data_IF_997360585078
#
_entry.id   IF_997360585078
#
_cell.length_a   1.000
_cell.length_b   1.000
_cell.length_c   1.000
_cell.angle_alpha   90.00
_cell.angle_beta   90.00
_cell.angle_gamma   90.00
#
_symmetry.space_group_name_H-M   'P 1'
#
loop_
_entity.id
_entity.type
_entity.pdbx_description
1 polymer ?
#
# COMPACT_ATOMS: atom_id res chain seq x y z
N UNK A 1 11.69 -8.87 -30.59
CA UNK A 1 11.28 -10.23 -30.53
C UNK A 1 11.97 -10.72 -29.34
N UNK A 2 10.86 -11.02 -28.07
CA UNK A 2 10.52 -12.30 -27.60
C UNK A 2 11.06 -13.37 -27.24
N UNK A 3 12.08 -14.24 -27.71
CA UNK A 3 11.75 -15.67 -27.50
C UNK A 3 11.07 -15.89 -26.80
N UNK A 4 10.01 -16.98 -26.46
CA UNK A 4 9.35 -17.69 -26.28
C UNK A 4 10.01 -18.57 -25.31
N UNK A 5 10.37 -18.70 -24.14
CA UNK A 5 11.12 -20.09 -23.45
C UNK A 5 10.01 -21.37 -23.28
N UNK A 6 9.93 -21.92 -24.55
CA UNK A 6 8.92 -23.17 -24.18
C UNK A 6 9.44 -24.11 -22.89
N UNK A 7 8.86 -24.06 -21.90
CA UNK A 7 9.41 -24.88 -20.37
C UNK A 7 8.66 -26.03 -21.00
N UNK A 8 9.93 -27.01 -21.12
CA UNK A 8 9.23 -28.58 -21.09
C UNK A 8 9.56 -29.39 -20.07
N UNK A 9 9.25 -30.45 -20.33
CA UNK A 9 9.97 -31.82 -19.05
C UNK A 9 10.96 -32.49 -18.86
N UNK A 10 11.82 -32.10 -20.49
CA UNK A 10 12.83 -32.75 -21.26
C UNK A 10 13.67 -32.83 -19.88
N UNK A 11 14.61 -31.64 -19.27
CA UNK A 11 15.37 -31.78 -17.73
C UNK A 11 14.68 -33.18 -17.44
N UNK A 12 13.78 -32.82 -16.69
CA UNK A 12 13.17 -34.15 -15.72
C UNK A 12 13.14 -35.29 -16.21
N UNK A 13 13.53 -35.86 -17.78
CA UNK A 13 13.55 -37.27 -17.80
C UNK A 13 15.35 -37.71 -17.59
N UNK A 14 15.85 -37.00 -17.01
CA UNK A 14 17.16 -37.37 -16.63
C UNK A 14 17.29 -37.51 -14.74
N UNK A 15 16.65 -37.08 -14.31
CA UNK A 15 16.15 -37.20 -12.40
C UNK A 15 16.12 -38.81 -12.06
N UNK A 16 16.74 -38.95 -11.36
CA UNK A 16 16.91 -40.04 -10.69
C UNK A 16 16.05 -40.39 -9.81
N UNK A 17 15.14 -41.39 -9.77
CA UNK A 17 14.41 -41.71 -8.74
C UNK A 17 14.92 -42.03 -7.43
N UNK A 18 15.52 -42.01 -7.03
CA UNK A 18 16.66 -42.76 -6.34
C UNK A 18 17.17 -41.88 -5.27
N UNK A 19 17.47 -40.86 -5.97
CA UNK A 19 17.57 -39.35 -5.16
C UNK A 19 16.50 -38.90 -4.08
N UNK A 20 16.24 -38.91 -3.04
CA UNK A 20 15.08 -38.39 -2.31
C UNK A 20 15.58 -37.00 -2.53
N UNK A 21 14.72 -35.80 -3.25
CA UNK A 21 14.47 -35.10 -3.84
C UNK A 21 13.86 -33.94 -2.09
N UNK A 22 14.00 -34.86 -1.40
CA UNK A 22 13.20 -33.43 -0.25
C UNK A 22 14.65 -33.06 -0.08
N UNK A 23 15.69 -33.42 -0.22
CA UNK A 23 17.09 -32.60 1.11
C UNK A 23 17.30 -31.46 0.15
N UNK A 24 17.09 -30.96 -1.39
CA UNK A 24 17.41 -29.96 -2.17
C UNK A 24 16.94 -29.41 -1.86
N UNK A 25 17.91 -28.23 -0.81
CA UNK A 25 17.17 -26.73 -0.76
C UNK A 25 17.48 -25.46 -1.34
N UNK A 26 17.20 -25.43 -2.53
CA UNK A 26 17.49 -24.24 -3.00
C UNK A 26 17.34 -22.71 -2.03
N UNK A 27 18.81 -22.57 -1.71
CA UNK A 27 18.83 -20.81 -0.62
C UNK A 27 18.80 -19.99 -1.21
N UNK A 28 18.57 -20.14 -2.50
CA UNK A 28 18.30 -18.81 -3.48
C UNK A 28 16.92 -18.54 -3.53
N UNK A 29 16.21 -19.25 -3.76
CA UNK A 29 14.69 -19.79 -4.11
C UNK A 29 14.06 -19.35 -2.52
N UNK A 30 14.50 -20.18 -1.40
CA UNK A 30 14.37 -19.84 0.08
C UNK A 30 14.35 -18.06 0.43
N UNK A 31 15.57 -17.56 0.01
CA UNK A 31 15.62 -16.00 0.12
C UNK A 31 14.70 -15.17 0.00
N UNK A 32 14.30 -15.60 -2.01
CA UNK A 32 13.26 -14.92 -2.64
C UNK A 32 12.31 -14.77 -1.68
N UNK A 33 11.59 -16.52 -2.08
CA UNK A 33 10.34 -16.31 -0.72
C UNK A 33 10.41 -15.80 0.44
N UNK A 34 11.70 -15.57 1.18
CA UNK A 34 11.63 -14.99 2.77
C UNK A 34 11.03 -13.25 2.51
N UNK A 35 12.03 -12.55 1.47
CA UNK A 35 12.03 -11.14 1.07
C UNK A 35 10.43 -11.23 0.58
N UNK A 36 10.28 -11.85 -0.42
CA UNK A 36 8.78 -11.69 -0.72
C UNK A 36 7.91 -11.69 0.76
N UNK A 37 7.43 -12.34 1.07
CA UNK A 37 6.96 -12.43 2.50
C UNK A 37 6.96 -11.22 3.39
N UNK A 38 7.82 -10.63 3.51
CA UNK A 38 8.52 -9.58 4.59
C UNK A 38 7.71 -8.29 3.63
N UNK A 39 8.42 -8.52 2.32
CA UNK A 39 7.83 -6.99 1.53
C UNK A 39 6.20 -7.05 1.63
N UNK A 40 5.55 -7.95 1.70
CA UNK A 40 3.80 -8.40 1.80
C UNK A 40 3.29 -8.15 2.88
N UNK A 41 3.65 -8.70 4.02
CA UNK A 41 3.51 -7.86 5.10
C UNK A 41 3.75 -6.71 5.25
N UNK A 42 4.48 -5.75 4.99
CA UNK A 42 4.97 -4.49 4.79
C UNK A 42 3.96 -3.79 4.56
N UNK A 43 3.35 -4.25 2.96
CA UNK A 43 2.28 -3.80 2.29
C UNK A 43 1.23 -3.66 3.05
N UNK A 44 0.78 -5.13 3.68
CA UNK A 44 -0.66 -5.24 4.75
C UNK A 44 -0.32 -4.19 5.37
N UNK A 45 0.53 -3.77 6.18
CA UNK A 45 0.33 -2.70 7.50
C UNK A 45 0.55 -1.34 6.69
N UNK A 46 0.84 -0.88 5.58
CA UNK A 46 1.31 0.40 5.10
C UNK A 46 -0.59 0.60 4.66
N UNK A 47 -1.49 -0.84 4.03
CA UNK A 47 -2.57 -0.28 3.54
C UNK A 47 -3.66 0.02 4.69
N UNK A 48 -3.12 -1.03 6.10
CA UNK A 48 -4.20 -0.42 7.18
C UNK A 48 -3.26 1.08 7.74
N UNK A 49 -2.51 1.28 7.64
CA UNK A 49 -2.46 2.37 8.27
C UNK A 49 -3.07 3.79 7.45
N UNK A 50 -3.25 3.32 5.85
CA UNK A 50 -3.73 4.33 5.19
C UNK A 50 -5.07 4.56 5.44
N UNK A 51 -6.11 3.15 5.86
CA UNK A 51 -7.10 3.41 6.05
C UNK A 51 -7.80 4.04 7.06
N UNK A 52 -6.74 3.52 8.25
CA UNK A 52 -6.97 4.37 9.27
C UNK A 52 -6.75 5.57 9.40
N UNK A 53 -5.82 6.38 8.89
CA UNK A 53 -5.66 8.51 8.71
C UNK A 53 -6.87 8.63 7.85
N UNK A 54 -7.41 7.34 6.76
CA UNK A 54 -8.64 7.91 6.15
C UNK A 54 -9.57 8.23 6.99
N UNK A 55 -10.20 7.02 7.89
CA UNK A 55 -11.19 7.36 8.83
C UNK A 55 -11.10 8.32 9.53
N UNK A 56 -10.06 8.47 10.37
CA UNK A 56 -9.99 9.77 11.07
C UNK A 56 -9.94 10.91 10.56
N UNK A 57 -9.01 11.12 9.07
CA UNK A 57 -9.74 11.95 8.52
C UNK A 57 -11.31 12.21 8.00
N UNK A 58 -11.96 11.39 7.89
CA UNK A 58 -13.47 11.65 7.61
C UNK A 58 -14.60 11.85 8.44
N UNK A 59 -14.21 11.54 9.86
CA UNK A 59 -14.54 11.97 11.06
C UNK A 59 -14.07 13.59 11.37
N UNK A 60 -12.82 14.38 11.22
CA UNK A 60 -12.71 15.51 11.51
C UNK A 60 -13.10 16.01 10.45
N UNK A 61 -13.81 16.11 9.43
CA UNK A 61 -14.17 16.31 8.31
C UNK A 61 -15.96 16.35 8.49
N UNK A 62 -16.43 15.49 9.43
CA UNK A 62 -17.69 15.55 9.70
C UNK A 62 -18.02 16.28 10.80
N UNK A 63 -16.77 16.49 11.99
CA UNK A 63 -16.56 17.67 13.13
C UNK A 63 -16.91 19.19 12.58
N UNK A 64 -16.07 19.39 11.20
CA UNK A 64 -15.86 20.71 10.97
C UNK A 64 -17.04 21.06 10.20
N UNK A 65 -17.70 19.66 9.34
CA UNK A 65 -18.95 20.31 8.78
C UNK A 65 -20.11 20.70 9.88
N UNK A 66 -20.30 20.18 11.19
CA UNK A 66 -21.18 20.20 12.22
C UNK A 66 -21.42 21.48 12.59
N UNK A 67 -19.62 21.98 13.03
CA UNK A 67 -19.20 23.70 13.30
C UNK A 67 -19.70 24.34 12.72
N UNK A 68 -19.27 24.45 10.96
CA UNK A 68 -19.36 25.10 10.26
C UNK A 68 -21.18 25.73 10.34
N UNK A 69 -22.37 24.68 10.30
CA UNK A 69 -23.42 24.56 10.70
C UNK A 69 -23.89 25.05 11.72
N UNK A 70 -23.30 25.37 12.84
CA UNK A 70 -22.98 25.55 14.41
C UNK A 70 -23.22 27.06 13.94
N UNK A 71 -21.89 27.50 13.81
CA UNK A 71 -21.70 29.57 13.28
C UNK A 71 -21.94 29.35 12.48
N UNK A 72 -23.03 29.12 11.68
CA UNK A 72 -23.94 30.26 10.44
C UNK A 72 -25.37 30.09 11.08
N UNK A 73 -25.67 29.13 11.90
CA UNK A 73 -27.22 29.27 13.16
C UNK A 73 -26.89 30.16 13.77
N UNK A 74 -25.57 30.21 15.23
CA UNK A 74 -25.51 31.29 15.97
C UNK A 74 -25.38 33.03 14.73
N UNK A 75 -24.42 33.12 13.69
CA UNK A 75 -24.45 34.18 13.03
C UNK A 75 -25.77 34.44 12.64
N UNK A 76 -26.64 33.78 11.82
CA UNK A 76 -28.40 34.17 11.41
C UNK A 76 -29.15 34.60 13.15
N UNK A 77 -28.85 33.94 14.29
CA UNK A 77 -29.64 34.46 15.49
C UNK A 77 -29.39 35.48 15.68
N UNK A 78 -27.86 35.92 16.02
CA UNK A 78 -27.43 36.95 16.29
C UNK A 78 -27.86 38.05 15.24
N UNK A 79 -28.15 38.09 14.20
CA UNK A 79 -28.59 39.32 13.09
C UNK A 79 -29.99 38.82 13.44
N UNK A 80 -30.60 38.27 13.86
CA UNK A 80 -32.24 38.46 14.02
C UNK A 80 -32.33 39.12 15.21
N UNK A 81 -31.49 38.72 16.14
CA UNK A 81 -31.76 39.62 17.56
C UNK A 81 -31.85 41.19 17.53
N UNK A 82 -30.23 41.39 16.73
CA UNK A 82 -29.72 42.57 16.57
C UNK A 82 -30.52 43.45 15.30
N UNK A 83 -32.01 42.94 14.78
CA UNK A 83 -32.44 43.56 13.59
C UNK A 83 -33.87 44.26 14.99
N UNK A 84 -33.75 43.28 15.66
CA UNK A 84 -35.46 43.40 16.44
C UNK A 84 -34.78 44.45 17.76
N UNK A 85 -33.39 44.42 18.22
CA UNK A 85 -33.55 45.01 19.64
C UNK A 85 -33.49 47.19 19.24
N UNK A 86 -34.43 47.38 19.47
CA UNK A 86 -34.36 48.53 19.53
C UNK A 86 -34.02 49.35 20.59
N UNK A 87 -33.86 48.94 21.69
CA UNK A 87 -33.85 49.18 23.25
C UNK A 87 -33.09 48.80 23.82
N UNK A 88 -31.64 48.36 23.17
CA UNK A 88 -30.23 47.65 24.16
C UNK A 88 -31.00 46.45 25.07
N UNK A 89 -31.95 45.91 25.19
CA UNK A 89 -32.06 44.47 26.31
C UNK A 89 -31.39 43.24 26.19
N UNK A 90 -30.90 43.15 24.55
CA UNK A 90 -30.47 42.04 24.25
C UNK A 90 -28.73 42.26 23.89
N UNK A 91 -28.29 43.12 24.75
CA UNK A 91 -26.47 43.10 24.37
C UNK A 91 -25.79 41.81 25.15
N UNK A 92 -26.13 41.27 26.45
CA UNK A 92 -25.06 40.27 26.76
C UNK A 92 -25.37 39.37 25.64
N UNK A 93 -26.21 39.03 25.20
CA UNK A 93 -26.74 37.79 24.32
C UNK A 93 -25.68 38.31 23.34
N UNK A 94 -26.17 39.21 22.30
CA UNK A 94 -25.20 39.81 21.46
C UNK A 94 -23.16 39.34 21.50
N UNK A 95 -23.17 39.75 22.97
CA UNK A 95 -22.13 39.80 23.35
C UNK A 95 -21.49 38.16 23.19
N UNK A 96 -22.43 37.06 23.89
CA UNK A 96 -22.17 35.88 24.08
C UNK A 96 -22.22 35.22 22.92
N UNK A 97 -22.88 35.14 21.99
CA UNK A 97 -23.04 35.01 20.61
C UNK A 97 -21.35 35.24 19.72
N UNK A 98 -21.33 36.81 20.01
CA UNK A 98 -19.98 37.35 19.59
C UNK A 98 -18.53 36.30 20.01
N UNK A 99 -18.64 36.06 21.34
CA UNK A 99 -17.80 34.77 21.94
C UNK A 99 -17.83 33.78 21.58
N UNK A 100 -18.70 33.14 21.37
CA UNK A 100 -19.13 31.71 20.80
C UNK A 100 -18.93 32.00 19.50
N UNK A 101 -19.07 32.86 18.73
CA UNK A 101 -18.37 32.55 17.04
C UNK A 101 -17.20 32.72 17.39
N UNK A 102 -16.73 33.28 18.01
CA UNK A 102 -15.07 33.80 17.80
C UNK A 102 -14.55 32.06 17.71
N UNK A 103 -15.12 31.22 19.33
CA UNK A 103 -14.47 30.31 19.41
C UNK A 103 -14.79 29.21 18.57
N UNK A 104 -16.08 29.10 18.16
CA UNK A 104 -16.28 28.27 16.88
C UNK A 104 -15.11 28.54 15.35
N UNK A 105 -15.10 30.07 15.58
CA UNK A 105 -14.12 30.26 14.26
C UNK A 105 -12.44 29.86 14.73
N UNK A 106 -12.48 29.45 15.68
CA UNK A 106 -11.01 28.85 16.32
C UNK A 106 -10.65 27.58 16.08
N UNK A 107 -11.93 27.03 16.43
CA UNK A 107 -11.79 25.49 16.43
C UNK A 107 -11.91 24.68 15.19
N UNK A 108 -12.75 25.90 13.93
CA UNK A 108 -12.56 25.64 12.40
C UNK A 108 -11.53 25.75 12.37
N UNK A 109 -10.59 27.00 12.69
CA UNK A 109 -9.35 26.75 11.56
C UNK A 109 -8.63 25.24 12.09
N UNK A 110 -8.40 25.64 13.21
CA UNK A 110 -7.45 23.88 14.00
C UNK A 110 -8.21 23.20 13.36
N UNK A 111 -9.29 22.61 12.99
CA UNK A 111 -9.20 20.94 12.65
C UNK A 111 -9.14 21.70 11.27
N UNK A 112 -9.03 22.29 10.46
CA UNK A 112 -8.79 22.63 9.24
C UNK A 112 -7.25 22.33 8.76
N UNK A 113 -6.14 22.99 9.85
CA UNK A 113 -5.11 22.63 10.08
C UNK A 113 -4.66 20.76 10.27
N UNK A 114 -5.63 20.39 11.26
CA UNK A 114 -5.63 18.79 10.79
C UNK A 114 -5.50 18.22 10.37
N UNK A 115 -6.68 18.64 9.76
CA UNK A 115 -6.80 18.06 8.23
C UNK A 115 -6.16 17.51 7.47
N UNK A 116 -5.59 18.90 6.61
CA UNK A 116 -4.19 19.39 5.71
C UNK A 116 -2.95 18.76 6.45
N UNK A 117 -2.79 18.42 7.27
CA UNK A 117 -1.51 17.65 8.54
C UNK A 117 -2.02 16.58 7.83
N UNK A 118 -3.36 15.61 8.18
CA UNK A 118 -4.04 14.08 7.95
C UNK A 118 -3.87 13.98 6.39
N UNK A 119 -4.10 14.78 5.47
CA UNK A 119 -3.71 14.53 3.90
C UNK A 119 -2.00 14.43 3.63
N UNK A 120 -0.96 15.53 4.04
CA UNK A 120 0.06 15.13 4.06
C UNK A 120 0.32 13.87 4.70
N UNK A 121 0.17 13.61 5.99
CA UNK A 121 0.56 12.19 6.76
C UNK A 121 0.17 11.20 5.47
N UNK A 122 -1.08 10.98 5.02
CA UNK A 122 -1.15 9.58 4.34
C UNK A 122 -1.01 9.93 3.39
N UNK A 123 -0.42 10.83 1.90
CA UNK A 123 0.54 10.74 1.25
C UNK A 123 1.68 10.34 1.44
N UNK A 124 2.40 10.83 2.58
CA UNK A 124 3.31 10.32 2.51
C UNK A 124 3.57 8.42 2.70
N UNK A 125 2.53 8.10 3.29
CA UNK A 125 1.82 6.33 3.52
C UNK A 125 1.80 5.65 2.23
N UNK A 126 1.11 7.15 1.14
CA UNK A 126 0.59 6.56 -0.64
C UNK A 126 1.89 6.04 -0.69
N UNK A 127 2.99 6.96 -1.01
CA UNK A 127 4.02 7.12 -1.60
C UNK A 127 4.87 6.09 -1.45
N UNK A 128 4.93 5.63 0.30
CA UNK A 128 5.79 4.49 0.58
C UNK A 128 5.58 3.34 0.44
N UNK A 129 3.85 2.91 0.03
CA UNK A 129 3.45 1.88 -0.49
C UNK A 129 3.94 1.77 -1.79
N UNK A 130 3.15 2.44 -2.80
CA UNK A 130 4.35 2.61 -4.14
C UNK A 130 5.19 2.27 -4.29
N UNK A 131 6.35 2.79 -3.49
CA UNK A 131 8.03 2.33 -3.34
C UNK A 131 8.02 0.74 -3.49
N UNK A 132 7.22 0.28 -2.09
CA UNK A 132 7.19 -1.21 -2.31
C UNK A 132 6.73 -1.95 -2.85
N UNK A 133 5.96 -1.88 -3.41
CA UNK A 133 5.16 -2.20 -4.66
C UNK A 133 5.96 -2.28 -5.87
N UNK A 134 6.81 -1.25 -6.41
CA UNK A 134 7.79 -1.17 -6.74
C UNK A 134 9.23 -2.25 -6.53
N UNK A 135 9.73 -2.41 -5.60
CA UNK A 135 10.16 -3.11 -4.96
C UNK A 135 10.48 -4.61 -5.42
N UNK A 136 8.59 -4.96 -4.33
CA UNK A 136 8.09 -6.16 -5.08
C UNK A 136 8.37 -6.37 -6.39
N UNK A 137 7.95 -5.86 -7.66
CA UNK A 137 7.93 -6.18 -8.85
C UNK A 137 9.24 -6.38 -9.11
N UNK A 138 10.40 -5.52 -8.80
CA UNK A 138 11.75 -5.82 -9.27
C UNK A 138 12.49 -7.17 -8.72
N UNK A 139 11.96 -7.74 -7.43
CA UNK A 139 12.21 -8.61 -6.79
C UNK A 139 11.92 -10.42 -7.47
N UNK A 140 10.26 -9.98 -7.93
CA UNK A 140 9.51 -11.03 -8.43
C UNK A 140 10.07 -10.91 -10.35
N UNK A 141 11.00 -10.30 -10.93
CA UNK A 141 11.38 -10.17 -12.33
C UNK A 141 12.92 -10.97 -11.82
N UNK A 142 13.64 -10.52 -10.45
CA UNK A 142 14.91 -10.75 -10.46
C UNK A 142 14.67 -12.21 -10.02
N UNK A 143 13.67 -13.05 -9.50
CA UNK A 143 12.99 -14.29 -9.15
C UNK A 143 12.76 -15.03 -10.50
N UNK A 144 12.09 -14.69 -11.46
CA UNK A 144 11.62 -15.19 -12.68
C UNK A 144 13.06 -15.27 -13.75
N UNK A 145 14.02 -14.31 -13.72
CA UNK A 145 15.01 -14.71 -14.52
C UNK A 145 16.03 -15.64 -13.90
N UNK A 146 16.14 -15.99 -12.29
CA UNK A 146 16.75 -16.63 -11.74
C UNK A 146 16.50 -18.08 -12.36
N UNK A 147 15.21 -18.41 -12.40
CA UNK A 147 14.68 -19.94 -12.23
C UNK A 147 14.52 -19.73 -13.86
N UNK A 148 14.53 -19.22 -15.37
CA UNK A 148 14.52 -18.99 -16.22
C UNK A 148 16.22 -19.71 -16.67
N UNK A 149 16.56 -19.09 -16.17
CA UNK A 149 18.74 -19.37 -15.69
C UNK A 149 19.16 -20.37 -15.49
N UNK A 150 18.57 -21.55 -14.76
CA UNK A 150 18.11 -22.43 -13.93
C UNK A 150 17.89 -23.31 -14.66
N UNK A 151 16.33 -23.17 -15.62
CA UNK A 151 16.03 -23.50 -16.28
C UNK A 151 16.80 -24.59 -17.78
N UNK A 152 17.20 -23.66 -17.96
CA UNK A 152 18.35 -22.99 -19.29
C UNK A 152 19.45 -23.74 -19.21
N UNK A 153 20.06 -23.55 -18.49
CA UNK A 153 20.98 -24.71 -17.57
C UNK A 153 20.81 -25.96 -17.40
N UNK A 154 19.89 -26.31 -16.47
CA UNK A 154 19.56 -27.79 -16.61
C UNK A 154 19.10 -28.33 -18.12
N UNK A 155 18.38 -27.51 -19.14
CA UNK A 155 18.22 -27.92 -20.28
C UNK A 155 19.79 -28.74 -21.13
N UNK A 156 20.60 -27.93 -21.07
CA UNK A 156 22.09 -28.14 -21.49
C UNK A 156 22.42 -29.19 -21.28
N UNK A 157 22.52 -29.43 -19.67
CA UNK A 157 22.88 -30.46 -19.34
C UNK A 157 22.50 -31.24 -19.79
N UNK A 158 20.85 -31.43 -19.71
CA UNK A 158 20.50 -32.81 -20.20
C UNK A 158 20.50 -32.93 -21.47
N UNK A 159 20.79 -31.72 -22.31
CA UNK A 159 20.92 -32.22 -23.75
C UNK A 159 22.44 -33.01 -23.81
N UNK A 160 23.06 -32.70 -23.06
CA UNK A 160 24.40 -33.24 -22.97
C UNK A 160 24.59 -34.65 -22.72
N UNK A 161 23.71 -34.80 -21.79
CA UNK A 161 23.48 -36.34 -21.34
C UNK A 161 23.27 -37.30 -22.25
N UNK A 162 22.40 -36.68 -22.77
CA UNK A 162 21.27 -37.13 -23.93
C UNK A 162 22.18 -37.70 -25.23
N UNK A 163 22.72 -36.51 -26.13
CA UNK A 163 24.06 -36.73 -26.60
C UNK A 163 25.02 -37.77 -26.37
N UNK A 164 25.49 -37.91 -24.88
CA UNK A 164 26.67 -39.06 -24.53
C UNK A 164 25.97 -40.24 -24.32
N UNK A 165 24.80 -40.61 -23.95
CA UNK A 165 23.81 -41.41 -23.88
C UNK A 165 23.76 -42.09 -25.24
N UNK A 166 23.56 -41.46 -26.41
CA UNK A 166 23.34 -41.81 -27.94
C UNK A 166 24.32 -42.18 -28.60
N UNK A 167 25.74 -41.88 -28.31
CA UNK A 167 27.13 -42.18 -28.68
C UNK A 167 27.37 -43.31 -28.18
N UNK A 168 27.30 -43.63 -26.91
CA UNK A 168 27.63 -44.72 -26.26
C UNK A 168 26.43 -46.10 -26.67
N UNK A 169 25.72 -45.81 -27.37
CA UNK A 169 24.42 -46.95 -27.38
C UNK A 169 25.11 -47.30 -29.15
N UNK A 170 25.84 -46.60 -29.82
CA UNK A 170 26.28 -47.13 -31.29
C UNK A 170 27.51 -48.41 -31.09
N UNK A 171 28.44 -48.42 -29.48
CA UNK A 171 29.64 -49.43 -29.45
C UNK A 171 29.13 -50.13 -28.72
N UNK A 172 28.52 -51.14 -28.58
CA UNK A 172 28.08 -52.05 -28.74
C UNK A 172 27.22 -53.36 -29.83
#
# INVERSE_FOLDING_TARGET
MSEQIFFDNFPLTFLNEEINNEEYEDANEKNYREKIKKIMEELKLLKIEISEKHAIRMTLEEKLSMLENEGKMKENNMKYIMNFNENNIYDREIINYRNNLEMIKKQIKNSNCKIKLLLEKEFKVRKKLQTRYMTLYDLLNNRIQYIINDYMKHRKCACAIYGYKQENKGNL
#
